data_IF_804560919066
#
_entry.id   IF_804560919066
#
_cell.length_a   1.000
_cell.length_b   1.000
_cell.length_c   1.000
_cell.angle_alpha   90.00
_cell.angle_beta   90.00
_cell.angle_gamma   90.00
#
_symmetry.space_group_name_H-M   'P 1'
#
loop_
_entity.id
_entity.type
_entity.pdbx_description
1 polymer ?
#
# COMPACT_ATOMS: atom_id res chain seq x y z
N UNK A 1 6.36 11.18 15.43
CA UNK A 1 5.29 10.69 14.33
C UNK A 1 4.46 9.63 15.55
N UNK A 2 3.47 9.23 15.14
CA UNK A 2 2.59 8.33 16.16
C UNK A 2 2.02 7.21 15.32
N UNK A 3 1.93 6.18 16.76
CA UNK A 3 1.18 5.02 16.36
C UNK A 3 -0.73 5.02 16.26
N UNK A 4 -1.04 4.22 15.70
CA UNK A 4 -3.05 4.16 15.46
C UNK A 4 -3.47 4.56 16.88
N UNK A 5 -2.79 4.50 17.79
CA UNK A 5 -3.49 5.16 19.10
C UNK A 5 -3.16 6.15 19.56
N UNK A 6 -2.45 7.06 18.47
CA UNK A 6 -1.99 8.17 18.23
C UNK A 6 -1.10 8.44 19.82
N UNK A 7 0.44 7.54 19.99
CA UNK A 7 1.13 7.67 21.30
C UNK A 7 2.37 7.64 20.09
N UNK A 8 3.14 8.73 20.61
CA UNK A 8 4.75 9.04 19.61
C UNK A 8 5.33 7.50 19.82
N UNK A 9 6.13 6.96 18.82
CA UNK A 9 6.64 5.99 18.36
C UNK A 9 7.82 6.40 18.23
N UNK A 10 9.29 5.21 19.05
CA UNK A 10 10.45 5.71 19.14
C UNK A 10 10.95 5.97 17.52
N UNK A 11 12.68 5.95 17.72
CA UNK A 11 13.41 6.23 16.43
C UNK A 11 13.56 4.96 15.87
N UNK A 12 13.31 4.82 14.57
CA UNK A 12 13.77 3.18 14.34
C UNK A 12 12.45 2.61 14.00
N UNK A 13 11.42 2.96 14.52
CA UNK A 13 9.84 2.63 14.21
C UNK A 13 9.20 2.98 13.39
N UNK A 14 8.45 2.83 13.17
CA UNK A 14 7.64 3.10 11.86
C UNK A 14 6.24 3.72 12.24
N UNK A 15 5.75 5.10 11.67
CA UNK A 15 4.51 5.51 12.42
C UNK A 15 4.02 6.68 11.28
N UNK A 16 3.09 6.61 11.76
CA UNK A 16 2.17 8.21 10.62
C UNK A 16 2.70 9.38 11.19
N UNK A 17 3.04 10.77 10.39
CA UNK A 17 3.70 11.45 9.77
C UNK A 17 2.57 12.68 10.41
N UNK A 18 2.92 13.42 11.73
CA UNK A 18 1.68 14.43 12.36
C UNK A 18 2.26 15.33 12.28
N UNK A 19 1.98 16.64 12.05
CA UNK A 19 3.10 17.96 11.98
C UNK A 19 1.69 18.96 12.52
N UNK A 20 2.08 20.26 13.06
CA UNK A 20 1.61 21.27 13.11
C UNK A 20 2.45 22.51 14.07
N UNK A 21 2.12 23.67 13.57
CA UNK A 21 2.87 24.75 14.06
C UNK A 21 3.24 24.76 15.74
N UNK A 22 4.47 24.91 15.64
CA UNK A 22 4.59 25.72 17.56
C UNK A 22 3.42 27.16 18.03
N UNK A 23 2.93 27.31 19.00
CA UNK A 23 2.63 28.31 19.25
C UNK A 23 0.75 27.93 19.48
N UNK A 24 0.38 29.23 19.64
CA UNK A 24 -1.57 29.49 19.77
C UNK A 24 -1.99 29.00 19.30
N UNK A 25 -1.85 29.65 17.55
CA UNK A 25 -2.17 28.76 16.67
C UNK A 25 -1.90 27.48 15.69
N UNK A 26 -1.92 26.00 15.84
CA UNK A 26 -1.28 24.81 15.36
C UNK A 26 -1.56 24.75 14.14
N UNK A 27 -2.88 25.67 13.01
CA UNK A 27 -3.55 25.40 11.95
C UNK A 27 -2.58 26.53 11.23
N UNK A 28 -1.97 27.78 11.89
CA UNK A 28 -1.41 28.31 11.14
C UNK A 28 -0.82 28.24 9.94
N UNK A 29 -0.89 28.95 8.40
CA UNK A 29 0.16 28.87 7.54
C UNK A 29 -0.01 27.20 7.13
N UNK A 30 -1.14 26.33 7.63
CA UNK A 30 -1.63 25.27 6.57
C UNK A 30 -3.05 25.83 6.16
N UNK A 31 -3.74 24.81 4.65
CA UNK A 31 -4.51 24.87 4.18
C UNK A 31 -5.52 25.39 4.65
N UNK A 32 -6.36 25.82 3.87
CA UNK A 32 -7.78 26.60 4.96
C UNK A 32 -9.04 24.91 4.91
N UNK A 33 -8.70 24.06 4.05
CA UNK A 33 -9.56 22.51 4.30
C UNK A 33 -9.81 22.25 2.97
N UNK A 34 -10.16 21.17 2.96
CA UNK A 34 -10.32 20.22 1.96
C UNK A 34 -11.77 20.98 1.19
N UNK A 35 -11.94 21.02 0.47
CA UNK A 35 -13.28 21.98 -0.72
C UNK A 35 -14.74 20.81 -0.39
N UNK A 36 -15.35 21.90 0.33
CA UNK A 36 -17.03 21.12 0.67
C UNK A 36 -17.14 19.60 1.73
N UNK A 37 -15.98 19.60 2.03
CA UNK A 37 -15.64 18.26 3.04
C UNK A 37 -15.08 19.18 4.52
N UNK A 38 -16.17 19.81 5.24
CA UNK A 38 -15.46 20.09 6.88
C UNK A 38 -14.72 19.12 8.04
N UNK A 39 -15.96 17.97 7.31
CA UNK A 39 -15.50 16.61 8.32
C UNK A 39 -14.67 16.61 7.99
N UNK A 40 -13.50 15.85 6.74
CA UNK A 40 -12.72 15.39 6.42
C UNK A 40 -11.46 16.33 7.31
N UNK A 41 -11.89 17.73 6.94
CA UNK A 41 -10.63 18.58 7.41
C UNK A 41 -10.66 18.47 8.86
N UNK A 42 -11.67 18.46 9.54
CA UNK A 42 -11.34 17.98 11.35
C UNK A 42 -10.94 16.95 11.70
N UNK A 43 -11.38 15.71 10.95
CA UNK A 43 -10.67 14.33 11.07
C UNK A 43 -9.19 14.38 11.31
N UNK A 44 -8.44 15.37 9.94
CA UNK A 44 -7.63 15.50 9.69
C UNK A 44 -6.37 16.29 10.76
N UNK A 45 -7.56 16.91 11.88
CA UNK A 45 -6.72 17.66 12.84
C UNK A 45 -7.04 17.35 14.25
N UNK A 46 -6.98 15.66 14.44
CA UNK A 46 -7.13 14.97 15.51
C UNK A 46 -6.31 15.77 16.50
N UNK A 47 -6.28 15.56 17.84
CA UNK A 47 -5.20 15.84 18.74
C UNK A 47 -4.32 16.80 19.14
N UNK A 48 -5.07 17.69 17.93
CA UNK A 48 -4.47 19.38 17.96
C UNK A 48 -2.87 19.25 16.61
N UNK A 49 -3.16 18.37 16.02
CA UNK A 49 -2.20 17.53 15.05
C UNK A 49 -2.44 17.60 13.61
N UNK A 50 -2.29 17.73 12.58
CA UNK A 50 -2.11 17.49 11.21
C UNK A 50 -1.78 15.88 10.55
N UNK A 51 -2.51 14.71 10.55
CA UNK A 51 -2.18 13.69 10.00
C UNK A 51 -1.87 14.22 8.68
N UNK A 52 -1.21 13.49 8.80
CA UNK A 52 -0.72 13.54 6.82
C UNK A 52 -1.05 12.39 6.02
N UNK A 53 -1.03 11.27 6.67
CA UNK A 53 -1.66 9.93 6.60
C UNK A 53 -0.42 9.50 5.67
N UNK A 54 0.81 9.54 5.96
CA UNK A 54 2.21 9.63 5.62
C UNK A 54 2.27 8.08 6.65
N UNK A 55 3.17 7.09 6.58
CA UNK A 55 3.96 6.24 7.17
C UNK A 55 5.00 6.18 6.62
N UNK A 56 6.01 6.87 8.08
CA UNK A 56 7.39 7.45 8.03
C UNK A 56 8.26 6.71 8.61
N UNK A 57 9.25 6.42 8.81
CA UNK A 57 10.50 6.34 9.51
C UNK A 57 11.77 7.18 9.84
N UNK A 58 11.70 7.66 11.04
CA UNK A 58 12.79 8.32 11.21
C UNK A 58 14.09 8.26 11.86
N UNK A 59 15.30 7.75 11.58
CA UNK A 59 16.55 7.64 12.13
C UNK A 59 17.10 8.10 12.98
N UNK A 60 17.94 7.62 13.75
CA UNK A 60 18.88 7.99 14.74
C UNK A 60 19.52 9.67 14.84
N UNK A 61 19.57 9.86 13.15
CA UNK A 61 20.24 11.38 13.15
C UNK A 61 18.72 12.17 12.90
N UNK A 62 17.85 11.53 13.22
CA UNK A 62 16.46 12.49 12.87
C UNK A 62 16.52 12.86 11.19
N UNK A 63 16.53 11.66 10.53
CA UNK A 63 16.35 11.61 8.78
C UNK A 63 14.93 11.14 9.05
N UNK A 64 14.13 11.67 8.40
CA UNK A 64 12.69 11.17 8.09
C UNK A 64 12.86 10.23 6.10
N UNK A 65 12.26 9.18 6.34
CA UNK A 65 12.23 8.51 5.33
C UNK A 65 10.98 8.22 5.16
N UNK A 66 10.22 8.06 4.08
CA UNK A 66 8.65 8.36 3.44
C UNK A 66 8.53 6.56 3.18
N UNK A 67 7.81 5.89 3.95
CA UNK A 67 7.66 4.38 4.11
C UNK A 67 5.94 4.19 2.70
N UNK A 68 5.10 4.63 3.01
CA UNK A 68 3.89 4.07 2.35
C UNK A 68 2.48 5.31 2.33
N UNK A 69 1.63 5.80 2.12
CA UNK A 69 0.40 6.16 2.28
C UNK A 69 -0.30 5.44 3.57
N UNK A 70 -0.97 5.29 4.69
CA UNK A 70 -1.67 5.04 5.91
C UNK A 70 -2.72 3.95 4.96
N UNK A 71 -3.13 4.34 3.64
CA UNK A 71 -4.55 3.92 3.16
C UNK A 71 -3.49 2.75 1.78
N UNK A 72 -2.64 2.46 2.13
CA UNK A 72 -1.95 1.46 1.12
C UNK A 72 -1.19 0.50 2.22
N UNK A 73 -1.14 0.54 3.19
CA UNK A 73 -0.25 -0.58 4.25
C UNK A 73 -1.19 -1.66 3.99
N UNK A 74 -1.10 -2.83 4.57
CA UNK A 74 -1.94 -4.13 4.34
C UNK A 74 -1.48 -4.50 5.42
N UNK A 75 -2.36 -4.56 6.48
CA UNK A 75 -2.17 -5.73 7.68
C UNK A 75 -2.61 -7.46 7.65
N UNK A 76 -1.29 -7.88 7.60
CA UNK A 76 -1.43 -9.14 7.16
C UNK A 76 -0.85 -9.82 8.35
N UNK A 77 -1.82 -10.43 9.06
CA UNK A 77 -1.18 -11.72 10.01
C UNK A 77 -0.70 -11.05 11.38
N UNK A 78 -0.86 -9.79 11.67
CA UNK A 78 -0.15 -9.01 12.78
C UNK A 78 1.32 -8.03 11.81
N UNK A 79 1.15 -8.26 10.91
CA UNK A 79 2.22 -7.77 10.18
C UNK A 79 2.06 -6.37 9.00
N UNK A 80 2.80 -5.09 9.22
CA UNK A 80 2.20 -4.27 8.44
C UNK A 80 3.41 -4.52 7.06
N UNK A 81 2.58 -4.04 6.10
CA UNK A 81 3.33 -4.41 4.76
C UNK A 81 3.14 -3.23 3.90
N UNK A 82 4.16 -2.02 3.52
CA UNK A 82 3.78 -0.95 2.53
C UNK A 82 3.95 -1.53 0.82
N UNK A 83 2.50 -1.39 0.33
CA UNK A 83 1.97 -2.17 -0.87
C UNK A 83 3.24 -1.79 -2.04
N UNK A 84 4.07 -0.03 -1.58
CA UNK A 84 4.94 0.34 -2.58
C UNK A 84 6.23 -0.45 -2.21
N UNK A 85 6.52 -1.29 -1.37
CA UNK A 85 7.66 -1.75 -1.04
C UNK A 85 7.44 -3.08 -2.20
N UNK A 86 6.38 -3.54 -2.04
CA UNK A 86 6.13 -4.86 -2.72
C UNK A 86 6.38 -4.28 -4.37
N UNK A 87 5.63 -3.48 -4.82
CA UNK A 87 5.52 -2.59 -6.02
C UNK A 87 6.93 -2.23 -6.78
N UNK A 88 8.16 -1.97 -5.20
CA UNK A 88 8.67 -1.33 -6.08
C UNK A 88 10.07 -2.61 -6.18
N UNK A 89 9.71 -3.72 -5.84
CA UNK A 89 10.74 -4.96 -5.82
C UNK A 89 9.92 -5.77 -7.27
N UNK A 90 8.85 -5.91 -7.28
CA UNK A 90 7.74 -6.36 -8.48
C UNK A 90 8.39 -5.52 -10.04
N UNK A 91 8.79 -4.89 -9.75
CA UNK A 91 8.39 -3.64 -11.13
C UNK A 91 10.08 -3.66 -11.99
N UNK A 92 10.45 -4.58 -11.05
CA UNK A 92 12.09 -5.11 -11.33
C UNK A 92 11.70 -6.55 -12.45
N UNK A 93 11.16 -7.05 -12.34
CA UNK A 93 10.98 -8.26 -12.52
C UNK A 93 10.73 -7.81 -14.26
N UNK A 94 11.20 -8.68 -15.55
CA UNK A 94 11.47 -8.59 -16.71
C UNK A 94 10.27 -8.61 -17.64
N UNK A 95 9.11 -9.85 -17.01
CA UNK A 95 7.72 -10.25 -17.44
C UNK A 95 6.89 -9.26 -16.57
N UNK A 96 7.11 -7.80 -15.68
CA UNK A 96 5.79 -6.64 -15.58
C UNK A 96 5.98 -5.27 -16.09
N UNK A 97 5.22 -5.19 -16.90
CA UNK A 97 4.83 -3.30 -17.53
C UNK A 97 4.51 -2.45 -16.27
N UNK A 98 3.55 -3.16 -15.86
CA UNK A 98 2.50 -2.25 -14.44
C UNK A 98 2.08 -3.27 -13.38
N UNK A 99 2.46 -2.82 -12.11
CA UNK A 99 1.90 -3.54 -11.25
C UNK A 99 1.35 -2.72 -10.15
N UNK A 100 0.07 -2.67 -9.27
CA UNK A 100 -0.64 -1.93 -8.47
C UNK A 100 -0.97 -3.22 -7.20
N UNK A 101 -0.27 -2.94 -6.38
CA UNK A 101 -0.82 -3.87 -5.07
C UNK A 101 -1.62 -3.72 -4.16
N UNK A 102 -2.78 -4.18 -3.97
CA UNK A 102 -3.75 -4.03 -3.19
C UNK A 102 -4.17 -4.83 -1.85
N UNK A 103 -4.94 -4.49 -0.63
CA UNK A 103 -5.11 -5.13 0.38
C UNK A 103 -6.77 -5.72 -0.72
N UNK A 104 -6.84 -6.80 0.08
CA UNK A 104 -8.24 -7.45 0.27
C UNK A 104 -8.41 -8.51 1.64
N UNK A 105 -9.98 -8.26 2.18
CA UNK A 105 -9.60 -9.04 3.46
C UNK A 105 -9.68 -10.53 3.18
N UNK A 106 -8.95 -10.93 4.02
CA UNK A 106 -8.53 -12.49 4.29
C UNK A 106 -9.38 -12.83 6.15
N UNK A 107 -9.80 -14.42 5.85
CA UNK A 107 -10.50 -15.25 6.99
C UNK A 107 -9.52 -15.04 8.03
N UNK A 108 -8.23 -15.33 7.47
CA UNK A 108 -7.36 -15.91 8.89
C UNK A 108 -5.88 -14.70 9.48
N UNK A 109 -5.62 -14.05 8.09
CA UNK A 109 -4.89 -13.25 8.30
C UNK A 109 -5.31 -11.65 8.13
N UNK A 110 -6.51 -11.53 8.08
CA UNK A 110 -7.15 -10.27 7.94
C UNK A 110 -7.24 -9.74 7.17
N UNK A 111 -5.99 -9.14 5.97
CA UNK A 111 -5.89 -9.09 5.17
C UNK A 111 -4.72 -9.67 4.47
N UNK A 112 -5.01 -9.82 3.38
CA UNK A 112 -4.08 -10.57 2.06
C UNK A 112 -3.52 -9.65 1.03
N UNK A 113 -2.75 -9.75 0.30
CA UNK A 113 -1.99 -9.15 -1.00
C UNK A 113 -2.70 -9.84 -1.97
N UNK A 114 -2.97 -8.58 -2.97
CA UNK A 114 -3.77 -8.58 -4.17
C UNK A 114 -3.00 -7.79 -5.17
N UNK A 115 -2.58 -8.85 -6.02
CA UNK A 115 -1.38 -8.12 -7.31
C UNK A 115 -2.34 -7.98 -8.84
N UNK A 116 -2.38 -6.31 -9.38
CA UNK A 116 -3.00 -6.12 -10.13
C UNK A 116 -1.90 -6.30 -11.05
N UNK A 117 -1.49 -7.06 -12.73
CA UNK A 117 -0.40 -7.05 -13.49
C UNK A 117 -0.91 -7.10 -14.17
N UNK A 118 -0.37 -6.27 -15.13
CA UNK A 118 0.02 -6.14 -16.79
C UNK A 118 1.07 -6.48 -17.15
N UNK A 119 1.32 -7.43 -17.84
CA UNK A 119 2.63 -8.29 -18.33
C UNK A 119 3.41 -7.47 -19.36
N UNK A 120 4.24 -7.89 -19.45
CA UNK A 120 5.36 -7.00 -20.35
C UNK A 120 4.67 -7.77 -21.94
N UNK A 121 5.74 -7.41 -23.07
CA UNK A 121 5.06 -8.15 -24.43
C UNK A 121 5.82 -8.89 -24.09
N UNK A 122 5.22 -10.07 -25.30
CA UNK A 122 6.11 -11.11 -25.41
C UNK A 122 5.74 -12.64 -24.26
N UNK A 123 4.92 -11.74 -23.08
CA UNK A 123 4.57 -12.72 -21.98
C UNK A 123 2.88 -13.24 -21.75
N UNK A 124 3.07 -14.48 -21.51
CA UNK A 124 1.50 -14.73 -21.60
C UNK A 124 0.88 -14.64 -20.01
N UNK A 125 -0.26 -13.77 -20.11
CA UNK A 125 -1.13 -13.33 -19.04
C UNK A 125 -1.69 -15.34 -17.96
N UNK A 126 -1.03 -16.56 -17.40
CA UNK A 126 -1.08 -17.18 -17.27
C UNK A 126 -0.50 -18.22 -15.54
N UNK A 127 -1.15 -19.05 -15.09
CA UNK A 127 -0.55 -19.71 -14.02
C UNK A 127 0.95 -19.48 -13.65
N UNK A 128 1.43 -19.75 -14.76
CA UNK A 128 3.07 -20.06 -14.99
C UNK A 128 3.93 -18.67 -14.47
N UNK A 129 3.44 -17.92 -15.03
CA UNK A 129 3.73 -16.70 -15.37
C UNK A 129 3.60 -15.91 -13.11
N UNK A 130 2.20 -16.11 -13.06
CA UNK A 130 1.61 -15.74 -11.79
C UNK A 130 2.72 -16.32 -10.86
N UNK A 131 3.03 -18.08 -10.95
CA UNK A 131 3.63 -18.08 -9.75
C UNK A 131 5.40 -17.29 -9.81
N UNK A 132 5.97 -17.30 -11.40
CA UNK A 132 7.28 -17.29 -11.23
C UNK A 132 7.15 -15.89 -10.76
N UNK A 133 6.17 -14.98 -11.13
CA UNK A 133 6.35 -13.64 -10.25
C UNK A 133 6.41 -13.85 -8.33
N UNK A 134 5.92 -14.66 -8.38
CA UNK A 134 5.95 -14.95 -6.61
C UNK A 134 7.17 -15.12 -6.27
N UNK A 135 7.60 -16.53 -7.02
CA UNK A 135 8.82 -17.02 -6.42
C UNK A 135 9.75 -15.24 -6.87
N UNK A 136 9.69 -15.06 -7.81
CA UNK A 136 10.72 -13.75 -7.85
C UNK A 136 10.60 -12.83 -6.28
N UNK A 137 9.19 -12.78 -5.93
CA UNK A 137 9.28 -11.58 -4.62
C UNK A 137 9.60 -12.81 -3.68
N UNK A 138 9.41 -13.53 -3.25
CA UNK A 138 9.74 -14.83 -2.35
C UNK A 138 11.31 -15.07 -1.98
N UNK A 139 12.47 -14.24 -3.37
CA UNK A 139 13.67 -14.39 -3.38
C UNK A 139 14.16 -13.05 -2.58
N UNK A 140 13.24 -11.90 -2.75
CA UNK A 140 13.75 -11.18 -2.74
C UNK A 140 13.24 -10.12 -1.32
N UNK A 141 12.16 -10.87 -0.76
CA UNK A 141 11.12 -10.27 0.46
C UNK A 141 10.78 -11.26 1.23
N UNK A 142 10.73 -10.75 2.09
CA UNK A 142 10.00 -11.84 3.09
C UNK A 142 8.71 -12.74 2.73
N UNK A 143 8.59 -13.96 2.84
CA UNK A 143 7.22 -14.54 2.43
C UNK A 143 6.09 -14.19 2.62
N UNK A 144 5.94 -13.56 3.53
CA UNK A 144 4.54 -13.16 3.94
C UNK A 144 4.48 -12.07 3.06
N UNK A 145 5.45 -10.94 2.31
CA UNK A 145 5.20 -10.13 1.52
C UNK A 145 5.05 -10.76 -0.08
N UNK A 146 4.86 -11.71 -0.15
CA UNK A 146 4.33 -12.19 -1.83
C UNK A 146 2.74 -12.16 -1.78
N UNK A 147 2.80 -11.72 -2.68
CA UNK A 147 0.74 -12.00 -3.43
C UNK A 147 0.30 -13.09 -2.93
N UNK A 148 -0.70 -12.64 -2.61
CA UNK A 148 -1.57 -14.38 -2.13
C UNK A 148 -2.54 -14.65 -3.51
N UNK A 149 -2.99 -13.35 -4.00
CA UNK A 149 -3.68 -13.54 -5.00
C UNK A 149 -3.02 -12.51 -6.23
N UNK A 150 -3.42 -12.94 -8.02
CA UNK A 150 -3.31 -12.16 -8.94
C UNK A 150 -4.21 -11.97 -9.98
N UNK A 151 -3.82 -10.91 -10.21
CA UNK A 151 -5.26 -10.65 -11.51
C UNK A 151 -4.19 -10.40 -12.92
N UNK A 152 -4.25 -10.33 -13.89
CA UNK A 152 -3.83 -9.88 -14.61
C UNK A 152 -4.87 -9.32 -15.53
N UNK A 153 -4.06 -7.84 -15.95
CA UNK A 153 -4.70 -6.61 -16.81
C UNK A 153 -4.29 -6.42 -18.25
N UNK A 154 -5.08 -6.06 -19.07
CA UNK A 154 -4.64 -5.57 -20.36
C UNK A 154 -4.19 -3.80 -19.67
N UNK A 155 -4.50 -2.96 -19.02
CA UNK A 155 -4.43 -1.82 -18.08
C UNK A 155 -4.63 -1.39 -17.37
N UNK A 156 -4.63 -0.30 -16.96
CA UNK A 156 -4.64 -0.20 -15.22
C UNK A 156 -5.00 1.37 -16.06
N UNK A 157 -6.16 1.77 -14.39
CA UNK A 157 -6.49 3.32 -14.98
C UNK A 157 -5.50 4.52 -14.48
N UNK A 158 -5.05 5.23 -15.22
CA UNK A 158 -4.10 6.38 -14.58
C UNK A 158 -4.55 7.47 -13.94
N UNK A 159 -3.89 8.82 -13.55
CA UNK A 159 -4.60 9.82 -12.99
C UNK A 159 -4.01 10.73 -14.18
N UNK A 160 -4.50 11.95 -14.26
CA UNK A 160 -3.88 12.90 -15.09
C UNK A 160 -2.56 13.04 -15.47
N UNK A 161 -2.16 12.86 -14.35
CA UNK A 161 -0.54 13.09 -14.07
C UNK A 161 0.54 11.60 -14.06
N UNK A 162 -0.43 10.46 -15.06
CA UNK A 162 0.14 9.33 -15.39
C UNK A 162 0.44 8.09 -14.16
N UNK A 163 -0.04 8.65 -13.08
CA UNK A 163 0.03 7.17 -11.68
C UNK A 163 -0.69 6.77 -11.79
N UNK A 164 -1.01 5.16 -11.55
CA UNK A 164 -1.94 4.48 -11.55
C UNK A 164 -2.78 4.53 -10.33
N UNK A 165 -4.53 5.03 -11.07
CA UNK A 165 -5.52 5.15 -9.93
C UNK A 165 -5.63 4.00 -9.18
N UNK A 166 -5.33 3.59 -8.03
CA UNK A 166 -5.75 2.45 -7.50
C UNK A 166 -7.45 2.30 -7.45
N UNK A 167 -7.58 3.66 -6.90
CA UNK A 167 -9.27 3.36 -6.21
C UNK A 167 -9.81 3.24 -7.96
N UNK A 168 -9.60 3.07 -8.75
CA UNK A 168 -10.14 3.21 -10.10
C UNK A 168 -10.13 1.71 -10.81
N UNK A 169 -8.99 0.94 -10.50
CA UNK A 169 -9.03 -0.49 -10.62
C UNK A 169 -10.29 -1.38 -10.37
N UNK A 170 -11.15 -1.02 -9.91
CA UNK A 170 -11.97 -1.91 -9.36
C UNK A 170 -13.34 -1.16 -8.66
N UNK A 171 -14.61 -1.42 -9.59
CA UNK A 171 -15.80 -0.60 -8.97
C UNK A 171 -15.98 -0.56 -7.16
N UNK A 172 -16.31 0.49 -7.13
CA UNK A 172 -16.39 0.28 -5.18
C UNK A 172 -17.08 -0.66 -4.37
N UNK A 173 -16.88 -1.51 -3.43
CA UNK A 173 -17.45 -2.93 -3.21
C UNK A 173 -16.81 -3.56 -3.89
N UNK A 174 -16.52 -4.09 -4.64
CA UNK A 174 -16.60 -4.91 -5.66
C UNK A 174 -15.03 -6.23 -4.59
N UNK A 175 -15.44 -7.46 -4.92
CA UNK A 175 -14.15 -8.21 -4.41
C UNK A 175 -13.30 -8.93 -5.70
N UNK A 176 -12.04 -8.49 -5.98
CA UNK A 176 -11.40 -8.85 -7.15
C UNK A 176 -11.18 -10.11 -7.01
N UNK A 177 -11.32 -10.72 -5.56
CA UNK A 177 -10.98 -12.37 -5.67
C UNK A 177 -12.27 -12.89 -6.65
N UNK A 178 -13.19 -12.63 -6.75
CA UNK A 178 -14.47 -13.21 -7.34
C UNK A 178 -14.11 -13.14 -8.75
N UNK A 179 -13.56 -11.96 -9.14
CA UNK A 179 -13.31 -12.29 -10.97
C UNK A 179 -12.84 -12.97 -11.62
N UNK A 180 -13.48 -13.35 -12.83
CA UNK A 180 -12.66 -14.24 -13.81
C UNK A 180 -11.03 -14.23 -14.13
N UNK A 181 -10.40 -14.83 -13.81
CA UNK A 181 -8.75 -15.09 -14.18
C UNK A 181 -8.28 -14.74 -12.65
N UNK A 182 -8.93 -14.15 -11.62
CA UNK A 182 -7.97 -14.11 -10.55
C UNK A 182 -7.59 -15.64 -10.14
N UNK A 183 -6.09 -15.64 -9.78
CA UNK A 183 -5.66 -16.68 -9.81
C UNK A 183 -5.07 -16.09 -7.78
N UNK A 184 -5.76 -17.48 -7.49
CA UNK A 184 -4.84 -17.99 -5.85
C UNK A 184 -3.90 -18.71 -5.85
N UNK A 185 -3.22 -17.92 -5.01
CA UNK A 185 -1.17 -18.16 -4.88
C UNK A 185 -1.37 -18.31 -3.26
N UNK A 186 -2.10 -18.17 -2.77
CA UNK A 186 -1.74 -18.38 -1.14
C UNK A 186 -0.86 -19.46 -0.59
N UNK A 187 -1.13 -20.73 -1.28
CA UNK A 187 -0.70 -22.01 -1.74
C UNK A 187 0.76 -21.97 -1.31
N UNK A 188 1.64 -20.94 -2.00
CA UNK A 188 2.34 -20.45 -2.40
C UNK A 188 3.62 -19.63 -1.43
N UNK A 189 2.70 -18.90 0.06
CA UNK A 189 3.30 -19.06 0.65
C UNK A 189 3.95 -19.34 1.69
N UNK A 190 5.05 -19.86 1.72
CA UNK A 190 5.69 -21.15 2.84
C UNK A 190 6.75 -20.34 3.55
N UNK A 191 6.67 -20.77 4.70
CA UNK A 191 7.52 -20.58 5.62
C UNK A 191 8.55 -20.80 5.54
N UNK A 192 9.99 -20.27 5.03
CA UNK A 192 11.10 -21.51 4.99
C UNK A 192 11.72 -22.10 6.16
#
# INVERSE_FOLDING_TARGET
>A
MVDEHDREVASGTEGELVVRLSGEDPRRGFFAGYLDDAAATEAGWRGGWWHSGDIVRQDQAGIIYFVDRRKNMIRRAGENIAATEVETVLCRHPAIRQIAILAVPDEKAGEEIFACVVPASGHTADLKLAQGIVDYCNQQLAYYKAPGWMLFLDRMPLTATEKINKAQIFAAGLDPRTLVGAIDLRAMKKRK
#
